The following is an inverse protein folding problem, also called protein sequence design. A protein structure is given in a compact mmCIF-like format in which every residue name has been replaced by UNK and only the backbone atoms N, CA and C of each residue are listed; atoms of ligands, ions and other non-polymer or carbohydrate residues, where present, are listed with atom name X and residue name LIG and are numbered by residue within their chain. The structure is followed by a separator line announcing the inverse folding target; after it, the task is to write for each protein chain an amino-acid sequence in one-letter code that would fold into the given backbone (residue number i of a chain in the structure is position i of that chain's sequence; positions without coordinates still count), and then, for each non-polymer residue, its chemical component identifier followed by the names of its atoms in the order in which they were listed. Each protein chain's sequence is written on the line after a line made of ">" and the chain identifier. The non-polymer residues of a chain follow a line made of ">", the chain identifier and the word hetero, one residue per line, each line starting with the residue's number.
data_IF_583473700019
#
_entry.id   IF_583473700019
#
_cell.length_a   1.000
_cell.length_b   1.000
_cell.length_c   1.000
_cell.angle_alpha   90.00
_cell.angle_beta   90.00
_cell.angle_gamma   90.00
#
_symmetry.space_group_name_H-M   'P 1'
#
loop_
_entity.id
_entity.type
_entity.pdbx_description
1 polymer ?
#
# COMPACT_ATOMS: atom_id res chain seq x y z
N UNK A 1 11.77 -28.39 -15.88
CA UNK A 1 10.33 -27.76 -14.85
C UNK A 1 10.01 -26.36 -15.72
N UNK A 2 9.14 -26.91 -16.22
CA UNK A 2 8.47 -25.76 -17.68
C UNK A 2 7.94 -24.53 -16.08
N UNK A 3 8.58 -23.10 -16.42
CA UNK A 3 8.00 -22.20 -15.50
C UNK A 3 6.61 -22.01 -15.82
N UNK A 4 5.93 -22.22 -15.17
CA UNK A 4 4.53 -22.06 -15.68
C UNK A 4 4.03 -20.77 -15.20
N UNK A 5 4.14 -19.95 -16.52
CA UNK A 5 4.10 -18.45 -16.67
C UNK A 5 2.59 -18.19 -16.15
N UNK A 6 2.22 -17.93 -14.97
CA UNK A 6 1.02 -17.10 -14.24
C UNK A 6 0.55 -16.29 -14.96
N UNK A 7 -0.71 -16.70 -15.03
CA UNK A 7 -1.46 -15.41 -15.92
C UNK A 7 -1.87 -14.27 -16.07
N UNK A 8 -0.74 -13.45 -16.45
CA UNK A 8 -1.04 -12.26 -16.48
C UNK A 8 -2.30 -11.92 -16.96
N UNK A 9 -3.14 -10.75 -16.50
CA UNK A 9 -4.33 -10.70 -16.40
C UNK A 9 -4.44 -9.49 -17.44
N UNK A 10 -5.03 -9.35 -18.24
CA UNK A 10 -4.75 -7.97 -19.33
C UNK A 10 -6.53 -7.78 -19.21
N UNK A 11 -7.18 -6.23 -19.00
CA UNK A 11 -7.94 -5.68 -19.12
C UNK A 11 -8.45 -5.19 -20.57
N UNK A 12 -9.04 -6.14 -21.26
CA UNK A 12 -8.74 -4.94 -23.12
C UNK A 12 -9.88 -3.47 -23.09
N UNK A 13 -10.74 -3.59 -21.99
CA UNK A 13 -11.65 -2.11 -22.44
C UNK A 13 -11.36 -2.01 -20.56
N UNK A 14 -11.14 -0.93 -20.09
CA UNK A 14 -11.14 -0.43 -19.01
C UNK A 14 -12.66 0.38 -18.75
N UNK A 15 -12.76 0.75 -19.43
CA UNK A 15 -13.98 1.38 -19.48
C UNK A 15 -15.72 0.41 -19.04
N UNK A 16 -15.78 -0.98 -19.67
CA UNK A 16 -16.17 -1.39 -19.17
C UNK A 16 -16.42 -2.79 -17.93
N UNK A 17 -14.95 -1.89 -17.69
CA UNK A 17 -13.75 -3.06 -16.77
C UNK A 17 -14.95 -3.50 -15.32
N UNK A 18 -15.49 -4.93 -15.03
CA UNK A 18 -16.14 -4.77 -13.93
C UNK A 18 -15.54 -4.56 -12.28
N UNK A 19 -16.03 -4.36 -11.34
CA UNK A 19 -15.05 -4.39 -9.87
C UNK A 19 -14.40 -5.83 -10.12
N UNK A 20 -14.97 -7.07 -10.30
CA UNK A 20 -13.83 -8.32 -10.35
C UNK A 20 -12.78 -8.13 -11.11
N UNK A 21 -12.92 -7.73 -12.22
CA UNK A 21 -11.65 -7.33 -13.47
C UNK A 21 -10.71 -6.59 -12.51
N UNK A 22 -11.21 -5.31 -12.82
CA UNK A 22 -10.33 -4.15 -11.55
C UNK A 22 -9.65 -5.05 -10.39
N UNK A 23 -10.23 -5.73 -9.62
CA UNK A 23 -9.82 -6.23 -8.58
C UNK A 23 -8.80 -7.37 -8.94
N UNK A 24 -9.10 -8.13 -9.92
CA UNK A 24 -8.01 -9.33 -10.64
C UNK A 24 -6.76 -8.87 -11.10
N UNK A 25 -6.85 -7.73 -11.98
CA UNK A 25 -5.83 -6.83 -12.31
C UNK A 25 -4.79 -6.98 -11.25
N UNK A 26 -5.63 -5.63 -10.12
CA UNK A 26 -4.89 -5.14 -9.21
C UNK A 26 -3.83 -6.28 -8.02
N UNK A 27 -4.25 -7.33 -8.05
CA UNK A 27 -3.86 -8.38 -7.49
C UNK A 27 -3.00 -8.93 -8.22
N UNK A 28 -3.24 -9.19 -9.60
CA UNK A 28 -2.00 -9.75 -10.18
C UNK A 28 -0.94 -9.09 -10.46
N UNK A 29 -0.55 -7.86 -10.54
CA UNK A 29 0.21 -7.13 -10.92
C UNK A 29 0.83 -7.38 -9.22
N UNK A 30 0.14 -6.47 -8.36
CA UNK A 30 1.01 -6.77 -7.11
C UNK A 30 1.81 -8.26 -7.13
N UNK A 31 1.23 -9.38 -6.94
CA UNK A 31 1.65 -10.36 -7.13
C UNK A 31 3.15 -10.80 -7.85
N UNK A 32 2.75 -10.31 -9.16
CA UNK A 32 4.02 -10.51 -9.99
C UNK A 32 5.10 -9.36 -9.47
N UNK A 33 5.00 -7.96 -9.22
CA UNK A 33 5.97 -7.17 -8.20
C UNK A 33 6.23 -7.90 -7.23
N UNK A 34 6.07 -8.94 -6.55
CA UNK A 34 6.83 -9.83 -5.78
C UNK A 34 7.58 -11.11 -5.53
N UNK A 35 6.63 -11.71 -6.93
CA UNK A 35 7.88 -12.46 -7.66
C UNK A 35 9.10 -12.02 -8.02
N UNK A 36 9.25 -10.95 -9.01
CA UNK A 36 10.04 -10.46 -9.38
C UNK A 36 10.73 -9.50 -8.53
N UNK A 37 10.13 -9.11 -7.26
CA UNK A 37 11.20 -8.53 -6.32
C UNK A 37 11.46 -7.09 -6.87
N UNK A 38 10.62 -6.29 -7.26
CA UNK A 38 10.61 -4.47 -7.39
C UNK A 38 10.67 -4.03 -6.55
N UNK A 39 11.65 -3.03 -7.15
CA UNK A 39 11.32 -1.78 -5.64
C UNK A 39 12.24 -0.43 -6.39
N UNK A 40 12.03 0.14 -5.35
CA UNK A 40 12.36 2.02 -5.99
C UNK A 40 11.73 2.29 -7.11
N UNK A 41 12.63 3.08 -7.75
CA UNK A 41 12.23 3.22 -9.60
C UNK A 41 11.83 2.34 -10.16
N UNK A 42 12.03 0.97 -10.54
CA UNK A 42 11.60 0.07 -11.16
C UNK A 42 10.04 -1.00 -11.02
N UNK A 43 10.45 -0.53 -9.50
CA UNK A 43 8.37 -0.82 -8.75
C UNK A 43 7.94 0.78 -9.57
N UNK A 44 7.84 1.65 -9.22
CA UNK A 44 7.35 2.69 -9.74
C UNK A 44 7.61 2.83 -11.62
N UNK A 45 8.11 2.55 -11.79
CA UNK A 45 8.03 2.68 -13.37
C UNK A 45 7.23 1.36 -14.17
N UNK A 46 7.00 0.06 -13.54
CA UNK A 46 6.08 -1.18 -13.71
C UNK A 46 4.84 -0.44 -13.29
N UNK A 47 4.42 0.22 -12.43
CA UNK A 47 3.40 0.56 -11.60
C UNK A 47 2.72 1.38 -12.55
N UNK A 48 3.52 2.47 -13.54
CA UNK A 48 3.06 3.29 -13.93
C UNK A 48 2.60 2.87 -15.15
N UNK A 49 3.00 2.00 -16.13
CA UNK A 49 2.79 1.21 -17.16
C UNK A 49 1.47 0.02 -16.76
N UNK A 50 1.73 -0.71 -15.72
CA UNK A 50 0.71 -1.41 -15.29
C UNK A 50 -0.65 -0.94 -15.14
N UNK A 51 -0.46 0.48 -14.64
CA UNK A 51 -1.65 1.16 -14.56
C UNK A 51 -1.64 2.81 -15.13
N UNK A 52 -1.41 2.44 -16.63
CA UNK A 52 -1.55 3.66 -17.55
C UNK A 52 -2.71 3.95 -17.78
N UNK A 53 -3.87 5.01 -17.88
CA UNK A 53 -5.14 5.88 -18.28
C UNK A 53 -5.68 5.15 -17.05
N UNK A 54 -5.52 4.53 -15.92
CA UNK A 54 -6.36 3.77 -14.73
C UNK A 54 -6.63 5.53 -14.13
N UNK A 55 -8.20 5.67 -13.75
CA UNK A 55 -8.27 6.69 -12.85
C UNK A 55 -8.81 6.82 -11.47
N UNK A 56 -8.87 8.09 -10.79
CA UNK A 56 -9.17 7.50 -9.11
C UNK A 56 -10.74 6.75 -8.63
N UNK A 57 -11.59 7.15 -10.17
CA UNK A 57 -12.55 5.94 -9.91
C UNK A 57 -12.85 4.45 -10.18
N UNK A 58 -11.58 4.44 -10.90
CA UNK A 58 -11.31 3.49 -11.31
C UNK A 58 -10.78 2.37 -10.19
N UNK A 59 -9.40 3.16 -9.59
CA UNK A 59 -8.85 2.59 -8.06
C UNK A 59 -10.29 2.79 -6.96
N UNK A 60 -11.07 3.48 -7.09
CA UNK A 60 -12.30 3.87 -6.20
C UNK A 60 -13.31 2.53 -6.38
N UNK A 61 -13.36 2.06 -7.72
CA UNK A 61 -13.88 0.61 -7.66
C UNK A 61 -13.15 -0.93 -7.61
N UNK A 62 -11.91 -0.88 -7.18
CA UNK A 62 -11.05 -1.66 -6.24
C UNK A 62 -11.62 -1.91 -5.20
N UNK A 63 -11.22 -3.15 -4.20
CA UNK A 63 -11.67 -3.51 -3.15
C UNK A 63 -10.57 -2.82 -2.22
N UNK A 64 -11.00 -2.46 -1.23
CA UNK A 64 -10.43 -1.52 0.04
C UNK A 64 -9.19 -2.31 0.33
N UNK A 65 -9.34 -3.59 0.72
CA UNK A 65 -8.22 -4.71 0.81
C UNK A 65 -6.93 -4.90 0.05
N UNK A 66 -7.13 -5.12 -1.19
CA UNK A 66 -6.47 -4.78 -2.42
C UNK A 66 -5.97 -3.32 -2.49
N UNK A 67 -6.35 -2.26 -2.47
CA UNK A 67 -5.94 -1.00 -2.58
C UNK A 67 -4.61 -0.96 -1.64
N UNK A 68 -5.43 -0.82 -0.54
CA UNK A 68 -4.52 -0.88 1.05
C UNK A 68 -2.87 -1.53 1.15
N UNK A 69 -3.50 -3.35 -0.37
CA UNK A 69 -1.80 -3.45 0.35
C UNK A 69 -1.05 -2.63 -0.70
N UNK A 70 -1.75 -2.54 -2.64
CA UNK A 70 -1.16 -1.98 -3.02
C UNK A 70 -0.24 -0.41 -3.26
N UNK A 71 -1.18 0.40 -2.15
CA UNK A 71 -0.27 1.39 -1.58
C UNK A 71 0.52 0.98 -0.10
N UNK A 72 0.39 -0.04 0.56
CA UNK A 72 1.33 -0.28 1.43
C UNK A 72 2.54 -1.15 1.08
N UNK A 73 2.46 -2.08 -0.25
CA UNK A 73 3.58 -2.73 -1.09
C UNK A 73 4.59 -1.81 -1.73
N UNK A 74 3.56 -0.48 -2.32
CA UNK A 74 4.39 0.46 -3.14
C UNK A 74 5.62 1.10 -2.31
N UNK A 75 4.52 1.49 -0.80
CA UNK A 75 5.34 2.81 0.02
C UNK A 75 6.82 1.97 0.53
N UNK A 76 6.27 0.42 1.02
CA UNK A 76 7.46 -0.25 1.39
C UNK A 76 8.81 -0.77 1.17
N UNK A 77 8.34 -0.63 -0.39
CA UNK A 77 9.32 -0.71 -1.52
C UNK A 77 10.15 0.54 -2.21
N UNK A 78 9.45 1.47 -1.35
CA UNK A 78 10.57 2.68 -1.93
C UNK A 78 9.73 3.76 -3.25
N UNK A 79 8.07 3.51 -3.32
CA UNK A 79 8.08 4.56 -3.86
C UNK A 79 7.35 5.32 -3.35
N UNK A 80 7.35 7.01 -3.27
CA UNK A 80 6.99 7.74 -2.68
C UNK A 80 5.13 8.04 -2.89
N UNK A 81 4.69 8.42 -1.91
CA UNK A 81 3.25 8.62 -1.47
C UNK A 81 3.18 9.11 -0.47
N UNK A 82 1.74 10.50 -0.55
CA UNK A 82 2.10 11.25 0.72
C UNK A 82 1.14 10.43 1.93
N UNK A 83 1.54 10.86 2.64
CA UNK A 83 1.22 9.68 3.92
C UNK A 83 0.14 10.92 4.61
N UNK A 84 -1.06 10.85 3.99
CA UNK A 84 -1.92 11.48 4.37
C UNK A 84 -2.58 10.39 5.95
N UNK A 85 -2.74 11.03 7.19
CA UNK A 85 -3.04 10.52 8.65
C UNK A 85 -4.53 9.33 8.67
N UNK A 86 -4.97 9.32 9.76
CA UNK A 86 -6.40 8.43 9.92
C UNK A 86 -7.24 8.96 8.48
N UNK A 87 -7.24 7.54 7.76
CA UNK A 87 -7.44 7.94 6.07
C UNK A 87 -8.88 6.77 6.04
N UNK A 88 -10.05 7.62 5.80
CA UNK A 88 -10.94 7.31 4.30
C UNK A 88 -10.66 6.63 3.95
N UNK A 89 -11.76 5.24 2.93
CA UNK A 89 -11.40 4.73 1.69
C UNK A 89 -11.34 5.80 0.77
N UNK A 90 -11.67 6.70 -0.10
CA UNK A 90 -11.47 7.64 -0.79
C UNK A 90 -10.09 8.23 -0.69
N UNK A 91 -9.44 8.13 -0.08
CA UNK A 91 -8.63 9.47 -0.08
C UNK A 91 -7.28 8.32 -0.42
N UNK A 92 -7.20 6.78 0.03
CA UNK A 92 -5.97 6.00 -0.95
C UNK A 92 -6.28 5.68 -2.19
N UNK A 93 -7.65 5.42 -3.05
CA UNK A 93 -7.80 5.72 -4.60
C UNK A 93 -6.83 6.91 -4.97
N UNK A 94 -7.37 7.84 -4.60
CA UNK A 94 -6.61 9.94 -4.84
C UNK A 94 -4.85 9.71 -4.40
N UNK A 95 -4.56 8.92 -3.15
CA UNK A 95 -3.29 8.41 -3.05
C UNK A 95 -2.36 7.62 -4.57
N UNK A 96 -3.20 6.68 -4.75
CA UNK A 96 -3.05 5.63 -5.46
C UNK A 96 -2.78 6.84 -6.92
N UNK A 97 -3.65 7.79 -7.17
CA UNK A 97 -3.01 8.46 -8.55
C UNK A 97 -1.92 9.17 -8.62
N UNK A 98 -1.26 9.64 -7.25
CA UNK A 98 0.00 10.17 -7.03
C UNK A 98 1.21 9.93 -7.75
N UNK A 99 1.66 8.76 -8.09
CA UNK A 99 2.41 8.66 -8.75
C UNK A 99 2.41 7.98 -10.67
N UNK A 100 0.82 8.02 -10.64
CA UNK A 100 0.84 8.00 -11.76
C UNK A 100 0.56 9.75 -12.26
N UNK A 101 0.80 10.26 -12.04
CA UNK A 101 0.30 12.22 -12.26
C UNK A 101 1.67 12.29 -12.25
N UNK A 102 2.56 12.07 -11.55
CA UNK A 102 4.44 12.04 -11.45
C UNK A 102 5.13 12.11 -12.16
N UNK A 103 5.63 13.25 -13.18
CA UNK A 103 6.41 13.30 -14.24
C UNK A 103 7.68 12.50 -14.19
N UNK A 104 7.94 12.54 -12.66
CA UNK A 104 9.24 11.81 -12.61
C UNK A 104 9.30 11.00 -11.49
N UNK A 105 10.26 10.30 -11.19
CA UNK A 105 10.50 9.46 -9.74
C UNK A 105 10.92 10.92 -8.85
N UNK A 106 10.69 9.81 -7.76
CA UNK A 106 10.60 10.97 -6.48
C UNK A 106 12.26 10.47 -5.82
N UNK A 107 13.13 11.00 -5.75
CA UNK A 107 14.58 10.86 -5.31
C UNK A 107 14.54 10.90 -3.97
N UNK A 108 14.43 10.17 -3.29
CA UNK A 108 14.93 10.46 -1.62
C UNK A 108 15.77 10.93 -1.01
N UNK A 109 15.38 12.10 -0.47
CA UNK A 109 16.02 12.76 0.21
C UNK A 109 16.34 12.49 1.80
N UNK A 110 17.46 12.46 2.26
CA UNK A 110 17.92 12.06 4.04
C UNK A 110 16.60 12.59 4.54
N UNK A 111 15.90 13.78 4.46
CA UNK A 111 14.71 14.18 5.09
C UNK A 111 14.02 12.86 4.86
N UNK A 112 13.64 12.49 3.99
CA UNK A 112 12.53 11.47 3.36
C UNK A 112 12.79 10.20 3.65
N UNK A 113 14.11 10.03 4.00
CA UNK A 113 14.40 8.84 4.57
C UNK A 113 14.07 8.89 6.66
N UNK A 114 14.36 10.01 6.83
CA UNK A 114 14.29 9.85 8.05
C UNK A 114 12.69 9.89 8.06
N UNK A 115 11.70 10.64 7.96
CA UNK A 115 10.18 10.72 7.80
C UNK A 115 9.58 9.07 7.75
N UNK A 116 10.05 8.79 6.85
CA UNK A 116 9.53 7.32 5.85
C UNK A 116 10.28 5.80 7.04
N UNK A 117 11.71 6.09 7.49
CA UNK A 117 11.69 5.27 8.74
C UNK A 117 11.13 5.11 9.47
N UNK A 118 10.44 5.90 10.36
CA UNK A 118 9.39 5.77 11.37
C UNK A 118 8.35 4.97 10.88
N UNK A 119 7.72 5.04 9.46
CA UNK A 119 6.80 4.28 8.73
C UNK A 119 6.82 3.05 7.89
N UNK A 120 8.25 2.94 8.16
CA UNK A 120 8.44 1.40 7.04
C UNK A 120 8.53 0.52 8.59
N UNK A 121 8.51 1.07 10.05
CA UNK A 121 8.64 -0.03 10.93
C UNK A 121 7.22 -0.32 11.46
N UNK A 122 5.83 0.02 11.33
CA UNK A 122 4.73 -0.71 11.17
C UNK A 122 5.01 -2.01 11.01
N UNK A 123 4.49 -2.84 12.28
CA UNK A 123 4.36 -3.77 12.28
C UNK A 123 3.73 -4.54 11.18
N UNK A 124 4.51 -5.53 10.19
CA UNK A 124 3.80 -6.18 9.27
C UNK A 124 3.98 -7.16 10.50
N UNK A 125 2.65 -7.05 10.87
CA UNK A 125 1.89 -8.32 11.71
C UNK A 125 0.96 -9.10 10.32
N UNK A 126 1.53 -9.99 9.65
CA UNK A 126 1.25 -10.86 9.17
C UNK A 126 -0.08 -11.32 10.79
N UNK A 127 -0.86 -11.57 10.60
CA UNK A 127 -1.72 -12.41 11.50
C UNK A 127 -1.20 -13.99 11.02
N UNK A 128 -0.32 -13.73 12.50
CA UNK A 128 0.14 -15.11 12.46
C UNK A 128 -1.06 -16.15 12.63
N UNK A 129 -1.60 -16.49 11.55
CA UNK A 129 -2.69 -17.45 11.74
C UNK A 129 -1.93 -19.32 12.88
N UNK A 130 -2.05 -18.32 14.07
CA UNK A 130 -1.44 -19.41 14.87
C UNK A 130 -2.24 -20.52 14.41
N UNK A 131 -1.26 -21.52 14.35
CA UNK A 131 -1.23 -23.10 14.21
C UNK A 131 -2.39 -23.47 15.39
N UNK A 132 -3.78 -23.16 15.46
CA UNK A 132 -4.60 -23.69 16.28
C UNK A 132 -4.76 -25.33 15.74
N UNK A 133 -3.38 -25.82 16.24
CA UNK A 133 -3.79 -27.41 16.30
C UNK A 133 -5.13 -27.42 17.40
N UNK A 134 -6.28 -27.96 16.88
CA UNK A 134 -7.46 -27.90 16.89
C UNK A 134 -6.80 -29.40 18.12
N UNK A 135 -6.40 -29.82 19.53
CA UNK A 135 -6.43 -31.06 19.91
C UNK A 135 -8.06 -31.14 20.49
N UNK A 136 -8.67 -31.77 19.86
CA UNK A 136 -9.98 -32.55 20.35
C UNK A 136 -10.05 -33.10 21.44
N UNK A 137 -9.53 -32.65 22.81
CA UNK A 137 -10.53 -33.45 23.63
C UNK A 137 -11.45 -33.46 23.93
N UNK A 138 -12.24 -35.06 23.62
CA UNK A 138 -13.49 -34.87 23.62
C UNK A 138 -13.98 -35.14 25.30
N UNK A 139 -14.44 -33.89 25.33
CA UNK A 139 -15.19 -33.44 26.96
C UNK A 139 -16.84 -33.32 27.09
N UNK A 140 -17.53 -33.67 28.05
CA UNK A 140 -18.97 -34.16 27.68
C UNK A 140 -19.72 -32.42 28.05
N UNK A 141 -20.55 -32.01 27.79
CA UNK A 141 -21.14 -30.88 28.21
C UNK A 141 -22.04 -30.60 29.86
N UNK A 142 -21.57 -30.16 30.53
CA UNK A 142 -22.35 -29.69 31.73
C UNK A 142 -22.99 -28.81 31.38
N UNK A 143 -24.14 -28.49 31.83
CA UNK A 143 -24.74 -26.99 32.37
C UNK A 143 -24.49 -26.08 33.34
N UNK A 144 -24.69 -25.04 33.49
CA UNK A 144 -24.46 -23.76 33.83
C UNK A 144 -24.72 -23.60 35.22
N UNK A 145 -23.70 -22.94 35.80
CA UNK A 145 -24.71 -22.03 37.08
C UNK A 145 -23.80 -20.25 37.09
N UNK A 146 -24.90 -19.72 37.15
CA UNK A 146 -24.96 -17.92 37.54
C UNK A 146 -24.05 -18.06 38.57
N UNK A 147 -23.20 -16.59 38.85
CA UNK A 147 -23.31 -15.70 39.47
C UNK A 147 -22.48 -14.57 38.63
N UNK A 148 -23.31 -13.43 39.26
CA UNK A 148 -22.58 -11.59 39.12
C UNK A 148 -22.10 -11.36 40.29
N UNK A 149 -21.34 -10.65 39.94
CA UNK A 149 -21.02 -9.35 41.32
C UNK A 149 -19.60 -8.41 40.90
N UNK A 150 -19.63 -7.21 41.20
CA UNK A 150 -18.00 -6.39 41.56
C UNK A 150 -17.73 -5.84 39.98
N UNK A 151 -17.50 -4.52 39.57
CA UNK A 151 -17.78 -3.36 40.03
C UNK A 151 -16.42 -2.99 41.17
N UNK A 152 -15.90 -2.09 40.59
CA UNK A 152 -14.67 -1.62 41.33
C UNK A 152 -14.13 -0.91 39.90
N UNK A 153 -14.06 0.31 39.91
CA UNK A 153 -13.39 1.06 39.02
C UNK A 153 -12.54 2.06 40.25
N UNK A 154 -10.83 2.51 40.30
CA UNK A 154 -10.49 3.42 40.63
C UNK A 154 -9.87 4.32 39.72
N UNK A 155 -10.68 5.59 39.79
CA UNK A 155 -10.47 7.08 38.97
C UNK A 155 -8.89 6.96 39.58
N UNK A 156 -7.57 7.50 38.85
CA UNK A 156 -6.47 8.99 39.00
C UNK A 156 -5.92 8.75 37.72
N UNK A 157 -6.04 9.69 36.78
CA UNK A 157 -5.34 9.70 35.61
C UNK A 157 -4.71 11.02 35.86
N UNK A 158 -3.46 12.02 35.65
CA UNK A 158 -3.31 13.45 36.12
C UNK A 158 -3.22 14.10 34.77
N UNK A 159 -3.08 15.36 34.63
CA UNK A 159 -3.75 15.99 33.24
C UNK A 159 -2.06 16.46 32.43
N UNK A 160 -1.99 15.81 31.71
CA UNK A 160 -0.84 15.89 30.93
C UNK A 160 -0.30 17.29 30.07
N UNK A 161 0.63 17.98 30.50
CA UNK A 161 0.12 19.57 30.38
C UNK A 161 0.95 19.56 28.90
N UNK A 162 0.48 20.09 27.84
CA UNK A 162 0.69 20.25 26.52
C UNK A 162 1.53 21.65 26.72
N UNK A 163 2.54 21.27 25.98
CA UNK A 163 3.66 22.26 26.30
C UNK A 163 3.37 22.45 24.42
N UNK A 164 3.16 23.34 24.26
CA UNK A 164 2.74 23.84 22.72
C UNK A 164 4.31 24.68 22.38
N UNK A 165 5.34 23.91 21.50
CA UNK A 165 6.59 24.07 21.16
C UNK A 165 6.43 24.85 19.90
N UNK A 166 6.04 26.39 19.87
CA UNK A 166 6.41 27.06 18.83
C UNK A 166 7.72 26.63 17.63
N UNK A 167 7.16 26.23 16.37
CA UNK A 167 8.62 26.38 15.42
C UNK A 167 7.84 27.21 14.41
N UNK A 168 8.60 28.32 14.16
CA UNK A 168 9.02 29.46 13.34
C UNK A 168 10.10 28.53 12.23
N UNK A 169 9.89 28.23 11.26
CA UNK A 169 10.78 27.76 10.60
C UNK A 169 11.16 28.55 9.13
N UNK A 170 11.27 29.32 8.44
CA UNK A 170 11.16 30.47 7.39
C UNK A 170 12.14 29.03 6.43
N UNK A 171 11.46 29.60 4.93
CA UNK A 171 12.27 29.31 3.78
C UNK A 171 13.58 28.99 3.06
N UNK A 172 13.15 27.71 1.67
CA UNK A 172 13.94 28.64 0.79
C UNK A 172 13.74 27.94 -0.36
N UNK A 173 13.42 29.08 -1.42
CA UNK A 173 13.49 28.74 -2.66
C UNK A 173 14.50 28.06 -3.61
N UNK A 174 14.22 27.42 -4.85
CA UNK A 174 15.22 27.43 -5.85
C UNK A 174 15.77 25.96 -5.89
N UNK A 175 15.98 25.08 -7.05
CA UNK A 175 16.22 25.36 -8.55
C UNK A 175 15.71 24.24 -9.87
N UNK A 176 15.49 25.12 -10.50
CA UNK A 176 15.20 24.45 -11.74
C UNK A 176 16.64 23.13 -12.34
N UNK A 177 16.54 21.98 -12.37
CA UNK A 177 17.30 21.83 -13.72
C UNK A 177 16.78 20.39 -14.57
N UNK A 178 17.07 20.49 -15.81
CA UNK A 178 17.61 19.43 -16.62
C UNK A 178 16.34 18.35 -16.84
N UNK A 179 15.74 18.46 -18.27
CA UNK A 179 15.16 17.43 -18.79
C UNK A 179 16.19 16.89 -19.64
N UNK A 180 16.71 16.14 -19.32
CA UNK A 180 17.77 14.96 -20.11
C UNK A 180 17.36 13.92 -20.31
N UNK A 181 16.98 13.37 -21.66
CA UNK A 181 16.09 12.71 -22.60
C UNK A 181 16.03 11.41 -22.47
N UNK A 182 15.11 10.91 -22.22
CA UNK A 182 14.67 9.27 -22.11
C UNK A 182 15.32 8.27 -23.51
N UNK A 183 15.84 7.26 -23.10
CA UNK A 183 15.93 6.52 -24.37
C UNK A 183 14.75 5.66 -24.48
N UNK A 184 14.49 5.20 -26.05
CA UNK A 184 13.18 4.50 -26.07
C UNK A 184 13.91 3.13 -25.96
N UNK A 185 13.19 2.36 -24.84
CA UNK A 185 13.12 0.97 -24.79
C UNK A 185 12.41 0.01 -24.75
N UNK A 186 10.87 0.50 -25.32
CA UNK A 186 9.83 0.20 -25.52
C UNK A 186 9.80 -0.56 -26.69
N UNK A 187 10.83 -0.97 -27.80
CA UNK A 187 10.90 -1.82 -29.23
C UNK A 187 11.06 -3.17 -28.90
N UNK A 188 11.88 -3.43 -27.60
CA UNK A 188 11.96 -4.70 -27.46
C UNK A 188 10.65 -5.45 -26.84
N UNK A 189 10.24 -5.29 -26.48
CA UNK A 189 8.92 -5.93 -26.05
C UNK A 189 7.64 -6.58 -26.56
N UNK A 190 8.11 -6.08 -28.03
CA UNK A 190 7.27 -6.60 -29.37
C UNK A 190 7.58 -7.13 -30.23
N UNK A 191 9.42 -7.25 -30.23
CA UNK A 191 10.20 -8.80 -30.74
C UNK A 191 10.34 -9.65 -29.83
N UNK A 192 9.87 -10.21 -29.15
CA UNK A 192 10.31 -11.41 -28.17
C UNK A 192 8.97 -12.66 -28.23
N UNK A 193 8.00 -11.90 -29.44
CA UNK A 193 6.65 -12.97 -29.60
C UNK A 193 7.07 -14.16 -30.83
#
# INVERSE_FOLDING_TARGET
>A
MSADEQPHFEISDLDKATETDLNRFAKSELEYWKENGFKNRNLWDEYVLGFEGWTSEHFANVDRHTRSKLRDHLIVNGVYMTSIGNLNKRLIAEQLMEPLQAKTYHVFTQEDEREWSDKRDLPTSEPSFGQKVQKYSSTIPTSPTIKREGLTQPDDYPPMNLAIRDFHGKNKQNTENSFEKQPQKWEERLKSK
#
